data_IF_888774637275
#
_entry.id   IF_888774637275
#
_cell.length_a   1.000
_cell.length_b   1.000
_cell.length_c   1.000
_cell.angle_alpha   90.00
_cell.angle_beta   90.00
_cell.angle_gamma   90.00
#
_symmetry.space_group_name_H-M   'P 1'
#
loop_
_entity.id
_entity.type
_entity.pdbx_description
1 polymer ?
#
# COMPACT_ATOMS: atom_id res chain seq x y z
N UNK A 1 18.31 6.46 -3.83
CA UNK A 1 18.18 6.64 -2.34
C UNK A 1 17.05 5.14 -2.56
N UNK A 2 17.17 4.62 -1.48
CA UNK A 2 16.64 3.51 -1.36
C UNK A 2 15.51 3.78 -0.32
N UNK A 3 13.83 2.70 -0.81
CA UNK A 3 12.92 3.10 0.04
C UNK A 3 12.65 3.34 1.57
N UNK A 4 13.39 2.71 2.28
CA UNK A 4 13.79 2.73 3.83
C UNK A 4 14.09 4.30 4.08
N UNK A 5 15.12 4.84 3.59
CA UNK A 5 15.46 5.90 3.89
C UNK A 5 14.99 6.55 3.49
N UNK A 6 13.95 6.88 2.61
CA UNK A 6 13.47 7.92 1.84
C UNK A 6 12.24 7.80 2.83
N UNK A 7 11.35 6.19 2.92
CA UNK A 7 10.47 6.64 3.98
C UNK A 7 10.90 7.31 5.44
N UNK A 8 12.15 7.22 5.95
CA UNK A 8 12.45 7.45 7.02
C UNK A 8 12.33 9.19 7.07
N UNK A 9 13.17 9.43 6.20
CA UNK A 9 13.22 10.72 5.87
C UNK A 9 11.72 11.81 5.88
N UNK A 10 11.37 10.99 5.32
CA UNK A 10 9.84 11.77 4.67
C UNK A 10 8.91 11.84 6.01
N UNK A 11 8.84 10.93 6.96
CA UNK A 11 8.83 10.66 8.33
C UNK A 11 9.12 11.56 8.97
N UNK A 12 10.79 11.85 9.23
CA UNK A 12 10.91 12.93 9.96
C UNK A 12 11.15 14.72 9.54
N UNK A 13 10.87 14.55 8.15
CA UNK A 13 10.87 15.86 7.58
C UNK A 13 9.27 16.17 7.50
N UNK A 14 8.23 15.26 7.65
CA UNK A 14 7.16 16.06 8.07
C UNK A 14 6.41 15.28 9.14
N UNK A 15 6.90 15.12 10.20
CA UNK A 15 6.77 14.79 11.58
C UNK A 15 5.33 14.05 11.30
N UNK A 16 5.23 12.98 10.52
CA UNK A 16 3.93 12.45 10.05
C UNK A 16 3.99 10.53 9.43
N UNK A 17 2.95 9.57 10.59
CA UNK A 17 3.15 8.28 9.86
C UNK A 17 1.88 7.88 8.87
N UNK A 18 1.05 9.11 8.21
CA UNK A 18 0.28 9.33 7.29
C UNK A 18 0.58 8.73 5.84
N UNK A 19 -0.21 7.65 5.40
CA UNK A 19 0.30 7.23 4.12
C UNK A 19 -1.59 7.36 3.57
N UNK A 20 -1.24 7.99 1.96
CA UNK A 20 -2.41 8.55 1.78
C UNK A 20 -3.43 7.86 0.28
N UNK A 21 -4.05 6.85 -0.11
CA UNK A 21 -4.24 6.54 -0.65
C UNK A 21 -4.42 7.71 -2.19
N UNK A 22 -4.10 6.64 -3.35
CA UNK A 22 -4.70 8.03 -4.75
C UNK A 22 -5.37 6.75 -5.69
N UNK A 23 -6.80 6.59 -5.13
CA UNK A 23 -7.54 5.82 -5.82
C UNK A 23 -9.09 6.22 -5.85
N UNK A 24 -8.85 6.21 -7.25
CA UNK A 24 -9.90 7.10 -8.54
C UNK A 24 -10.91 6.42 -8.45
N UNK A 25 -12.22 6.56 -7.22
CA UNK A 25 -13.11 6.19 -6.93
C UNK A 25 -14.75 6.26 -7.64
N UNK A 26 -15.16 5.81 -8.78
CA UNK A 26 -16.58 6.56 -9.30
C UNK A 26 -17.08 7.42 -8.47
N UNK A 27 -17.32 6.75 -7.81
CA UNK A 27 -18.44 7.63 -6.18
C UNK A 27 -18.25 9.07 -6.14
N UNK A 28 -17.33 8.53 -5.23
CA UNK A 28 -16.23 9.42 -4.58
C UNK A 28 -15.88 10.58 -5.64
N UNK A 29 -14.98 10.46 -6.74
CA UNK A 29 -15.02 11.42 -7.86
C UNK A 29 -16.06 12.04 -8.41
N UNK A 30 -17.57 11.42 -8.54
CA UNK A 30 -18.58 12.00 -8.79
C UNK A 30 -19.16 12.95 -7.76
N UNK A 31 -19.11 13.05 -6.80
CA UNK A 31 -19.61 13.86 -5.40
C UNK A 31 -18.49 14.80 -5.34
N UNK A 32 -17.36 14.78 -5.50
CA UNK A 32 -16.17 15.63 -5.33
C UNK A 32 -16.07 16.75 -6.45
N UNK A 33 -16.70 16.14 -7.82
CA UNK A 33 -17.13 16.68 -9.22
C UNK A 33 -18.04 18.11 -9.27
N UNK A 34 -18.97 17.03 -8.62
CA UNK A 34 -20.52 18.07 -8.27
C UNK A 34 -20.18 19.13 -7.23
N UNK A 35 -19.62 19.09 -6.53
CA UNK A 35 -19.37 20.45 -5.37
C UNK A 35 -18.72 21.26 -5.79
N UNK A 36 -17.77 21.07 -7.27
CA UNK A 36 -16.60 21.92 -7.80
C UNK A 36 -17.36 21.93 -9.40
N UNK A 37 -18.59 21.87 -9.89
CA UNK A 37 -18.97 22.24 -11.33
C UNK A 37 -18.30 21.38 -12.31
N UNK A 38 -17.74 20.47 -11.72
CA UNK A 38 -16.84 19.82 -12.84
C UNK A 38 -17.77 18.59 -13.45
N UNK A 39 -18.79 18.42 -13.29
CA UNK A 39 -19.88 16.74 -13.56
C UNK A 39 -20.02 16.58 -14.79
N UNK A 40 -19.29 17.17 -15.88
CA UNK A 40 -19.64 17.48 -17.15
C UNK A 40 -18.26 16.83 -17.97
N UNK A 41 -17.48 16.60 -17.43
CA UNK A 41 -15.66 15.76 -17.48
C UNK A 41 -15.86 14.61 -17.70
N UNK A 42 -14.76 14.22 -18.35
CA UNK A 42 -14.88 12.48 -18.43
C UNK A 42 -14.04 12.10 -17.30
N UNK A 43 -14.24 10.62 -17.18
CA UNK A 43 -13.79 10.05 -15.79
C UNK A 43 -12.47 10.54 -15.88
N UNK A 44 -11.72 10.20 -16.79
CA UNK A 44 -10.26 10.13 -16.30
C UNK A 44 -9.53 11.94 -16.58
N UNK A 45 -10.35 12.76 -16.97
CA UNK A 45 -9.98 14.05 -16.72
C UNK A 45 -10.36 14.62 -14.93
N UNK A 46 -11.33 13.84 -14.64
CA UNK A 46 -11.79 14.19 -13.05
C UNK A 46 -10.64 13.10 -12.48
N UNK A 47 -10.56 12.06 -12.66
CA UNK A 47 -9.10 11.47 -11.90
C UNK A 47 -8.11 12.30 -11.69
N UNK A 48 -7.51 12.93 -13.00
CA UNK A 48 -6.01 13.81 -12.81
C UNK A 48 -6.25 14.78 -11.70
N UNK A 49 -7.26 15.64 -12.01
CA UNK A 49 -7.05 16.46 -11.67
C UNK A 49 -7.88 16.52 -9.79
N UNK A 50 -8.39 15.26 -9.62
CA UNK A 50 -8.66 14.76 -8.13
C UNK A 50 -7.10 14.89 -7.38
N UNK A 51 -6.67 13.95 -8.15
CA UNK A 51 -4.89 12.90 -7.75
C UNK A 51 -4.26 14.44 -7.64
N UNK A 52 -4.24 15.20 -8.40
CA UNK A 52 -3.36 16.44 -8.21
C UNK A 52 -4.04 16.99 -7.13
N UNK A 53 -4.71 17.44 -7.17
CA UNK A 53 -5.71 17.98 -6.12
C UNK A 53 -5.52 17.58 -4.34
N UNK A 54 -5.54 16.13 -4.30
CA UNK A 54 -5.04 15.51 -3.11
C UNK A 54 -3.11 15.94 -2.96
N UNK A 55 -2.29 15.41 -3.76
CA UNK A 55 -0.82 15.49 -3.92
C UNK A 55 -0.74 17.13 -2.97
N UNK A 56 -1.29 17.83 -3.80
CA UNK A 56 -1.16 19.17 -4.19
C UNK A 56 -1.79 19.89 -2.09
N UNK A 57 -2.46 19.07 -1.45
CA UNK A 57 -3.39 19.30 -0.52
C UNK A 57 -2.44 18.09 0.68
N UNK A 58 -2.13 17.54 0.33
CA UNK A 58 -1.32 16.28 0.87
C UNK A 58 0.53 16.28 1.24
N UNK A 59 1.15 16.52 0.44
CA UNK A 59 2.17 16.56 0.13
C UNK A 59 3.34 16.63 1.74
N UNK A 60 3.20 18.04 2.02
CA UNK A 60 3.84 18.32 3.13
C UNK A 60 3.14 17.82 4.34
N UNK A 61 2.46 16.81 4.71
CA UNK A 61 1.48 15.74 5.42
C UNK A 61 1.70 14.55 5.36
N UNK A 62 2.27 13.70 4.65
CA UNK A 62 1.86 12.35 4.69
C UNK A 62 3.53 11.88 4.52
N UNK A 63 3.99 11.01 4.49
CA UNK A 63 5.55 9.72 4.63
C UNK A 63 4.87 9.17 3.58
N UNK A 64 4.24 8.38 2.76
CA UNK A 64 3.71 8.04 1.37
C UNK A 64 2.94 8.52 0.59
N UNK A 65 2.79 7.81 -0.48
CA UNK A 65 1.36 7.54 -1.11
C UNK A 65 1.27 6.01 -1.98
N UNK A 66 0.31 5.67 -2.27
CA UNK A 66 -0.44 4.00 -1.83
C UNK A 66 -1.61 4.46 -2.89
N UNK A 67 -1.12 4.63 -4.31
CA UNK A 67 -2.09 4.13 -5.36
C UNK A 67 -2.60 2.67 -5.56
N UNK A 68 -3.87 2.02 -5.41
CA UNK A 68 -4.33 0.73 -5.68
C UNK A 68 -4.40 0.36 -7.36
N UNK A 69 -3.70 -0.49 -7.41
CA UNK A 69 -3.55 -0.85 -9.19
C UNK A 69 -4.53 -1.14 -9.62
N UNK A 70 -5.40 -1.90 -8.57
CA UNK A 70 -7.29 -2.31 -9.55
C UNK A 70 -7.63 -1.27 -10.30
N UNK A 71 -7.94 0.06 -9.52
CA UNK A 71 -8.55 1.24 -9.99
C UNK A 71 -7.81 1.89 -11.57
N UNK A 72 -6.56 1.82 -11.40
CA UNK A 72 -6.10 2.30 -12.61
C UNK A 72 -5.78 1.00 -13.62
N UNK A 73 -5.93 0.11 -13.68
CA UNK A 73 -5.93 -1.16 -14.66
C UNK A 73 -7.52 -1.35 -14.72
N UNK A 74 -8.76 -1.06 -13.89
CA UNK A 74 -9.80 -1.27 -14.63
C UNK A 74 -10.05 0.14 -16.00
N UNK A 75 -9.20 0.88 -15.96
CA UNK A 75 -9.48 2.11 -16.74
C UNK A 75 -8.54 1.38 -18.58
N UNK A 76 -8.20 1.01 -18.54
CA UNK A 76 -7.30 -0.03 -19.47
C UNK A 76 -5.88 0.86 -19.77
N UNK A 77 -5.58 0.82 -20.40
CA UNK A 77 -4.06 1.55 -21.09
C UNK A 77 -3.82 2.64 -20.37
N UNK A 78 -5.37 3.78 -20.62
CA UNK A 78 -5.17 5.32 -19.90
C UNK A 78 -5.32 4.75 -18.76
N UNK A 79 -5.40 4.34 -18.18
CA UNK A 79 -5.11 3.97 -16.50
C UNK A 79 -4.08 3.87 -16.04
N UNK A 80 -3.17 2.57 -16.38
CA UNK A 80 -1.72 2.37 -16.56
C UNK A 80 -0.69 3.95 -16.94
N UNK A 81 -1.09 4.66 -17.73
CA UNK A 81 -0.72 5.64 -18.13
C UNK A 81 -0.52 7.08 -16.94
N UNK A 82 -1.97 6.85 -16.48
CA UNK A 82 -2.66 7.73 -15.66
C UNK A 82 -1.70 7.40 -13.93
N UNK A 83 -1.23 6.15 -13.47
CA UNK A 83 -0.63 5.78 -12.57
C UNK A 83 0.76 6.23 -12.96
N UNK A 84 1.40 6.47 -14.31
CA UNK A 84 2.91 6.79 -14.67
C UNK A 84 2.58 8.24 -13.95
N UNK A 85 1.66 9.20 -14.52
CA UNK A 85 1.57 10.54 -14.06
C UNK A 85 1.11 10.62 -12.50
N UNK A 86 0.96 10.21 -12.08
CA UNK A 86 0.79 10.13 -10.72
C UNK A 86 2.76 9.75 -10.10
N UNK A 87 3.23 9.22 -10.29
CA UNK A 87 4.45 9.28 -10.08
C UNK A 87 5.44 10.36 -10.37
N UNK A 88 4.95 10.85 -11.41
CA UNK A 88 5.69 12.21 -11.85
C UNK A 88 5.13 13.19 -11.16
N UNK A 89 3.67 13.28 -10.33
CA UNK A 89 3.25 14.58 -9.17
C UNK A 89 3.57 14.05 -8.35
N UNK A 90 3.72 13.24 -7.62
CA UNK A 90 4.16 12.96 -6.33
C UNK A 90 6.18 13.57 -6.95
N UNK A 91 5.93 14.33 -5.20
CA UNK A 91 7.50 15.38 -5.03
C UNK A 91 8.53 14.09 -4.68
N UNK A 92 9.29 14.66 -5.19
CA UNK A 92 10.90 13.79 -4.84
C UNK A 92 10.93 13.84 -4.06
N UNK A 93 11.74 12.47 -2.75
CA UNK A 93 11.58 12.30 -1.61
C UNK A 93 10.26 11.75 -0.60
N UNK A 94 8.91 11.73 -1.44
CA UNK A 94 8.13 10.92 -0.96
C UNK A 94 7.79 9.65 -1.55
N UNK A 95 8.20 8.47 -0.76
CA UNK A 95 8.02 7.12 -1.67
C UNK A 95 6.27 6.52 -2.25
N UNK A 96 6.49 5.99 -3.05
CA UNK A 96 5.23 5.65 -4.11
C UNK A 96 5.25 3.83 -3.89
N UNK A 97 4.01 3.85 -2.86
CA UNK A 97 3.68 2.40 -2.66
C UNK A 97 2.44 1.53 -3.30
N UNK A 98 3.13 0.77 -4.87
CA UNK A 98 1.95 0.43 -5.50
C UNK A 98 1.02 -0.89 -4.79
N UNK A 99 -0.18 -0.66 -4.23
CA UNK A 99 -0.92 -1.45 -3.70
C UNK A 99 -1.49 -2.38 -5.06
N UNK A 100 -0.91 -3.54 -5.03
CA UNK A 100 -1.06 -4.55 -6.04
C UNK A 100 -1.55 -5.74 -5.49
N UNK A 101 -1.01 -5.75 -4.02
CA UNK A 101 -1.27 -7.85 -3.49
C UNK A 101 -1.33 -8.59 -4.53
N UNK A 102 0.28 -8.81 -5.14
CA UNK A 102 0.74 -9.37 -6.05
C UNK A 102 0.38 -10.97 -5.92
N UNK A 103 -0.13 -12.03 -6.20
CA UNK A 103 0.12 -13.13 -5.61
C UNK A 103 0.43 -14.46 -6.67
N UNK A 104 0.60 -14.10 -7.90
CA UNK A 104 0.97 -15.22 -8.93
C UNK A 104 2.88 -15.03 -9.15
N UNK A 105 3.09 -16.28 -8.88
CA UNK A 105 4.69 -16.72 -9.37
C UNK A 105 5.12 -16.44 -10.63
N UNK A 106 4.29 -17.24 -11.58
CA UNK A 106 5.05 -16.77 -13.31
C UNK A 106 5.09 -15.23 -14.04
N UNK A 107 4.03 -14.67 -12.87
CA UNK A 107 4.49 -13.13 -13.51
C UNK A 107 5.12 -12.21 -12.69
N UNK A 108 5.57 -12.32 -11.58
CA UNK A 108 6.17 -11.71 -10.68
C UNK A 108 7.62 -10.59 -10.38
N UNK A 109 8.10 -11.94 -11.51
CA UNK A 109 9.46 -11.18 -12.33
C UNK A 109 9.36 -10.14 -13.52
N UNK A 110 8.39 -10.53 -14.08
CA UNK A 110 8.06 -9.45 -15.04
C UNK A 110 7.38 -8.03 -14.50
N UNK A 111 6.31 -8.36 -13.36
CA UNK A 111 5.38 -7.13 -12.73
C UNK A 111 6.89 -6.05 -11.87
N UNK A 112 7.87 -7.53 -11.32
CA UNK A 112 8.54 -6.63 -10.53
C UNK A 112 9.53 -5.70 -11.44
N UNK A 113 10.15 -6.18 -12.45
CA UNK A 113 10.54 -5.28 -13.45
C UNK A 113 9.66 -3.62 -13.74
N UNK A 114 8.40 -3.88 -14.66
CA UNK A 114 7.75 -3.02 -14.53
C UNK A 114 7.46 -1.85 -13.49
N UNK A 115 7.30 -2.98 -12.30
CA UNK A 115 6.50 -1.14 -11.25
C UNK A 115 8.16 -0.63 -10.58
N UNK A 116 9.58 -1.27 -10.81
CA UNK A 116 10.50 -0.83 -10.24
C UNK A 116 11.01 0.04 -11.24
N UNK A 117 11.30 -0.55 -12.40
CA UNK A 117 12.20 -0.21 -13.43
C UNK A 117 11.31 1.14 -14.18
N UNK A 118 10.33 0.37 -14.80
CA UNK A 118 9.59 1.69 -15.98
C UNK A 118 8.20 2.26 -15.50
N UNK A 119 7.91 1.89 -14.02
CA UNK A 119 6.90 2.88 -13.09
C UNK A 119 7.55 3.75 -12.62
N UNK A 120 8.89 3.20 -11.59
CA UNK A 120 9.97 4.02 -10.63
C UNK A 120 9.09 4.17 -9.28
N UNK A 121 7.91 3.13 -9.13
CA UNK A 121 7.46 2.54 -8.11
C UNK A 121 8.44 2.31 -6.70
N UNK A 122 8.41 2.97 -5.45
CA UNK A 122 9.26 2.29 -4.33
C UNK A 122 9.24 1.21 -3.87
N UNK A 123 7.99 0.89 -3.75
CA UNK A 123 7.16 -0.17 -2.86
C UNK A 123 6.22 -0.98 -3.64
N UNK A 124 5.92 -2.47 -3.37
CA UNK A 124 4.50 -3.13 -4.02
C UNK A 124 4.26 -3.80 -2.82
N UNK A 125 2.51 -3.72 -2.68
CA UNK A 125 1.98 -4.90 -1.82
C UNK A 125 2.25 -6.14 -2.58
N UNK A 126 2.40 -7.46 -1.62
CA UNK A 126 1.92 -8.97 -2.30
C UNK A 126 1.14 -9.38 -1.41
N UNK A 127 0.36 -10.45 -1.69
CA UNK A 127 0.13 -11.67 -1.00
C UNK A 127 0.70 -12.62 -0.28
N UNK A 128 0.64 -13.37 0.64
CA UNK A 128 2.03 -14.11 1.22
C UNK A 128 1.55 -15.64 0.80
N UNK A 129 0.29 -15.60 0.09
CA UNK A 129 -0.52 -17.61 0.17
C UNK A 129 0.46 -18.08 -0.99
N UNK A 130 1.00 -17.68 -1.97
CA UNK A 130 2.24 -18.27 -2.69
C UNK A 130 3.36 -18.42 -2.25
N UNK A 131 3.66 -18.37 -1.06
CA UNK A 131 5.14 -18.52 -0.57
C UNK A 131 6.09 -16.78 -0.72
N UNK A 132 7.43 -17.31 -0.04
CA UNK A 132 8.57 -16.75 -0.88
C UNK A 132 8.76 -16.69 -1.79
N UNK A 133 8.21 -17.38 -2.82
CA UNK A 133 9.06 -17.30 -4.40
C UNK A 133 8.07 -15.91 -5.23
N UNK A 134 6.82 -16.04 -4.71
CA UNK A 134 6.58 -14.68 -5.11
C UNK A 134 6.86 -13.35 -4.78
N UNK A 135 7.80 -13.13 -3.21
CA UNK A 135 8.73 -11.81 -3.16
C UNK A 135 9.59 -11.79 -3.79
N UNK A 136 10.68 -12.93 -4.20
CA UNK A 136 11.79 -13.41 -3.94
C UNK A 136 12.57 -12.46 -5.63
N UNK A 137 11.63 -12.01 -6.89
CA UNK A 137 11.97 -11.26 -7.75
C UNK A 137 11.83 -9.86 -7.27
N UNK A 138 11.15 -9.84 -6.72
CA UNK A 138 10.77 -8.01 -5.79
C UNK A 138 12.19 -8.09 -5.28
N UNK A 139 12.47 -8.46 -4.46
CA UNK A 139 13.78 -8.38 -3.17
C UNK A 139 14.87 -8.47 -3.93
N UNK A 140 14.80 -8.74 -5.42
CA UNK A 140 16.89 -8.14 -5.83
C UNK A 140 16.99 -7.12 -6.33
N UNK A 141 15.67 -5.74 -6.08
CA UNK A 141 15.84 -5.06 -5.75
C UNK A 141 15.96 -4.54 -4.50
N UNK A 142 17.69 -3.84 -4.28
CA UNK A 142 17.91 -3.49 -3.00
C UNK A 142 17.43 -2.02 -2.59
N UNK A 143 17.47 -1.45 -3.64
CA UNK A 143 16.90 -0.12 -3.31
C UNK A 143 14.91 0.10 -3.10
N UNK A 144 14.42 -1.17 -3.23
CA UNK A 144 12.89 -0.95 -2.86
C UNK A 144 12.36 -1.69 -2.09
N UNK A 145 11.20 -1.68 -1.98
CA UNK A 145 10.79 -2.97 -0.64
C UNK A 145 9.03 -3.69 -1.29
N UNK A 146 8.79 -4.70 -0.02
CA UNK A 146 7.91 -4.99 -0.27
C UNK A 146 6.75 -4.95 0.86
N UNK A 147 5.53 -5.11 0.92
CA UNK A 147 4.91 -5.25 1.49
C UNK A 147 3.76 -6.29 2.04
N UNK A 148 3.93 -7.18 2.51
CA UNK A 148 3.35 -8.34 2.90
C UNK A 148 2.04 -8.20 3.82
N UNK A 149 0.89 -8.62 2.94
CA UNK A 149 -0.63 -8.43 3.43
C UNK A 149 -0.99 -9.63 4.43
N UNK A 150 -0.49 -9.44 5.47
CA UNK A 150 -0.42 -10.54 7.05
C UNK A 150 -2.19 -10.41 7.48
N UNK A 151 -2.75 -9.23 7.45
CA UNK A 151 -4.42 -9.38 7.62
C UNK A 151 -4.88 -8.26 7.30
N UNK A 152 -6.49 -8.58 7.23
CA UNK A 152 -6.77 -8.04 6.32
C UNK A 152 -8.29 -7.93 7.02
N UNK A 153 -9.09 -6.19 7.31
CA UNK A 153 -10.28 -6.05 7.76
C UNK A 153 -11.55 -6.47 7.70
N UNK A 154 -11.22 -7.24 6.00
CA UNK A 154 -12.47 -7.64 5.41
C UNK A 154 -13.46 -8.78 6.54
N UNK A 155 -14.66 -8.88 6.71
CA UNK A 155 -15.52 -9.47 7.83
C UNK A 155 -15.22 -11.21 6.86
N UNK A 156 -15.27 -11.34 5.85
CA UNK A 156 -15.10 -12.48 5.50
C UNK A 156 -13.81 -13.68 5.26
N UNK A 157 -12.73 -12.36 5.24
CA UNK A 157 -11.56 -12.96 5.25
C UNK A 157 -10.80 -13.58 7.22
N UNK A 158 -12.17 -13.30 7.74
CA UNK A 158 -11.64 -13.74 9.30
C UNK A 158 -11.54 -15.18 9.36
N UNK A 159 -12.47 -16.24 8.93
CA UNK A 159 -12.39 -17.65 9.20
C UNK A 159 -11.17 -18.27 8.60
N UNK A 160 -10.87 -17.57 7.37
CA UNK A 160 -8.89 -17.75 6.51
C UNK A 160 -8.57 -17.52 7.36
N UNK A 161 -7.80 -16.09 8.00
CA UNK A 161 -6.86 -15.86 8.22
C UNK A 161 -6.51 -16.14 10.47
N UNK A 162 -7.99 -16.61 10.73
CA UNK A 162 -7.68 -17.09 12.14
C UNK A 162 -7.93 -18.66 12.39
N UNK A 163 -8.03 -19.20 11.42
CA UNK A 163 -7.63 -20.77 10.95
C UNK A 163 -6.07 -21.00 11.45
N UNK A 164 -5.56 -22.70 11.83
CA UNK A 164 -6.46 -23.23 12.17
C UNK A 164 -7.97 -22.73 13.53
N UNK A 165 -7.09 -21.66 14.89
CA UNK A 165 -7.41 -21.66 15.53
C UNK A 165 -6.38 -19.83 16.42
N UNK A 166 -7.55 -19.67 17.55
CA UNK A 166 -6.77 -18.03 17.75
C UNK A 166 -5.93 -18.22 18.57
N UNK A 167 -5.28 -19.45 19.22
CA UNK A 167 -3.55 -19.36 19.68
C UNK A 167 -2.66 -19.47 18.27
N UNK A 168 -2.97 -20.13 17.28
CA UNK A 168 -1.56 -19.89 16.14
C UNK A 168 -2.48 -19.86 14.73
N UNK A 169 -3.23 -18.73 14.76
CA UNK A 169 -4.19 -18.33 13.34
C UNK A 169 -2.65 -18.00 11.99
N UNK A 170 -2.81 -18.42 11.23
CA UNK A 170 -2.85 -17.83 9.80
C UNK A 170 -2.14 -16.84 9.89
N UNK A 171 -2.70 -15.82 9.88
CA UNK A 171 -2.05 -14.21 9.99
C UNK A 171 -0.51 -14.28 10.57
N UNK A 172 -0.61 -15.12 12.15
CA UNK A 172 0.71 -14.89 12.33
C UNK A 172 1.96 -15.85 12.14
N UNK A 173 1.33 -16.97 11.34
CA UNK A 173 2.09 -18.08 10.80
C UNK A 173 3.00 -17.20 9.76
N UNK A 174 1.95 -16.35 8.71
CA UNK A 174 2.33 -15.29 7.76
C UNK A 174 3.05 -14.16 8.26
N UNK A 175 3.16 -13.84 9.28
CA UNK A 175 4.24 -12.86 10.16
C UNK A 175 5.65 -13.56 10.76
N UNK A 176 5.50 -14.38 10.66
CA UNK A 176 6.49 -15.13 11.03
C UNK A 176 7.68 -15.69 9.73
N UNK A 177 6.73 -16.33 9.16
CA UNK A 177 7.52 -16.83 7.94
C UNK A 177 8.24 -15.52 7.14
N UNK A 178 7.77 -14.58 7.11
CA UNK A 178 7.88 -13.33 6.43
C UNK A 178 9.57 -12.83 7.33
N UNK A 179 9.42 -13.07 8.55
CA UNK A 179 11.17 -12.48 8.85
C UNK A 179 12.61 -13.53 8.25
N UNK A 180 11.74 -14.70 7.19
CA UNK A 180 13.12 -14.71 6.84
C UNK A 180 13.08 -14.61 4.97
N UNK A 181 12.15 -13.76 4.96
CA UNK A 181 12.20 -13.14 3.09
C UNK A 181 12.76 -12.37 2.89
N UNK A 182 12.92 -11.36 4.11
CA UNK A 182 13.94 -10.11 3.45
C UNK A 182 14.30 -9.66 5.21
N UNK A 183 14.91 -8.47 4.44
CA UNK A 183 15.63 -7.63 5.78
C UNK A 183 14.20 -6.86 6.33
N UNK A 184 14.56 -6.44 7.16
CA UNK A 184 13.72 -5.39 8.02
C UNK A 184 13.30 -4.12 6.92
N UNK A 185 14.44 -3.57 6.17
CA UNK A 185 14.60 -2.15 5.31
C UNK A 185 13.69 -2.90 4.22
N UNK A 186 13.19 -4.07 3.72
CA UNK A 186 13.55 -4.74 2.41
C UNK A 186 11.75 -5.18 2.46
N UNK A 187 11.46 -5.44 3.91
CA UNK A 187 10.05 -5.88 3.62
C UNK A 187 9.46 -5.69 4.86
N UNK A 188 7.67 -4.91 4.29
CA UNK A 188 7.62 -4.45 5.60
C UNK A 188 5.58 -5.22 5.74
N UNK A 189 5.33 -5.19 7.23
CA UNK A 189 3.92 -5.81 6.98
C UNK A 189 2.69 -4.60 6.61
N UNK A 190 2.02 -5.53 6.21
CA UNK A 190 0.24 -4.38 5.85
C UNK A 190 -0.90 -5.44 6.99
N UNK A 191 -0.92 -4.28 8.19
CA UNK A 191 -2.16 -5.07 8.90
C UNK A 191 -3.45 -4.09 8.71
N UNK A 192 -4.35 -5.01 8.27
CA UNK A 192 -5.82 -4.33 8.53
C UNK A 192 -7.00 -4.53 9.28
N UNK A 193 -6.96 -3.56 10.64
CA UNK A 193 -7.91 -4.17 11.92
C UNK A 193 -7.96 -2.49 12.24
N UNK A 194 -8.61 -2.65 13.42
CA UNK A 194 -9.21 -1.51 14.22
C UNK A 194 -9.21 -2.31 15.84
N UNK A 195 -8.49 -3.57 15.63
CA UNK A 195 -8.36 -3.72 17.44
C UNK A 195 -6.78 -4.12 17.76
N UNK A 196 -6.56 -3.52 18.51
CA UNK A 196 -5.16 -3.28 19.19
C UNK A 196 -4.69 -4.57 20.21
N UNK A 197 -5.18 -6.42 20.22
CA UNK A 197 -4.92 -6.89 20.38
C UNK A 197 -4.19 -8.04 19.06
N UNK A 198 -4.90 -8.17 18.11
CA UNK A 198 -4.28 -8.12 16.93
C UNK A 198 -2.75 -7.61 16.42
N UNK A 199 -2.84 -6.40 16.57
CA UNK A 199 -1.77 -5.03 16.06
C UNK A 199 -0.07 -5.23 17.61
N UNK A 200 -0.81 -6.13 18.84
CA UNK A 200 -0.17 -5.97 19.58
C UNK A 200 0.29 -7.55 19.38
N UNK A 201 -0.17 -8.76 19.05
CA UNK A 201 -0.06 -9.95 18.69
C UNK A 201 1.25 -9.92 17.04
N UNK A 202 0.54 -9.13 16.37
CA UNK A 202 1.95 -8.85 14.79
C UNK A 202 3.31 -8.01 15.73
N UNK A 203 3.24 -7.13 16.35
CA UNK A 203 4.20 -6.47 16.88
C UNK A 203 4.85 -7.16 17.91
N UNK A 204 4.60 -8.27 18.28
CA UNK A 204 5.37 -9.40 19.54
C UNK A 204 6.27 -9.98 18.13
N UNK A 205 5.45 -10.30 17.44
CA UNK A 205 6.25 -11.38 16.14
C UNK A 205 7.70 -11.09 15.54
N UNK A 206 7.03 -9.31 15.31
CA UNK A 206 7.87 -8.81 14.26
C UNK A 206 8.62 -7.27 14.94
N UNK A 207 9.34 -7.54 15.91
CA UNK A 207 9.30 -6.17 16.33
C UNK A 207 10.06 -5.33 16.00
N UNK A 208 10.68 -5.56 14.89
CA UNK A 208 11.74 -4.33 14.65
C UNK A 208 10.92 -4.07 12.85
N UNK A 209 10.49 -4.78 12.34
CA UNK A 209 9.60 -4.44 11.21
C UNK A 209 8.35 -3.32 11.14
N UNK A 210 8.89 -2.64 9.84
CA UNK A 210 7.36 -1.45 9.61
C UNK A 210 6.32 -2.27 9.74
N UNK A 211 5.50 -1.58 10.16
CA UNK A 211 3.69 -2.02 9.80
C UNK A 211 2.74 -0.97 9.42
N UNK A 212 2.56 -0.92 8.08
CA UNK A 212 1.35 -0.34 7.42
C UNK A 212 0.03 -0.41 8.44
N UNK A 213 -0.55 -0.13 8.78
CA UNK A 213 -1.62 -0.02 9.67
C UNK A 213 -3.18 0.37 8.58
N UNK A 214 -4.00 -0.44 8.33
CA UNK A 214 -5.21 0.11 7.80
C UNK A 214 -6.50 -0.14 8.38
N UNK A 215 -7.93 0.55 8.05
CA UNK A 215 -9.00 0.33 8.33
C UNK A 215 -8.73 1.17 9.92
N UNK A 216 -8.19 1.77 10.60
CA UNK A 216 -8.08 2.56 11.40
C UNK A 216 -9.45 3.48 11.97
N UNK A 217 -10.31 4.08 10.39
CA UNK A 217 -11.08 4.80 10.24
C UNK A 217 -12.46 4.13 10.33
N UNK A 218 -12.24 2.87 10.75
CA UNK A 218 -13.65 1.91 10.91
C UNK A 218 -14.56 2.06 11.89
N UNK A 219 -14.01 2.53 13.07
CA UNK A 219 -14.65 3.21 14.22
C UNK A 219 -13.72 4.59 14.67
N UNK A 220 -14.99 5.39 14.88
CA UNK A 220 -15.03 7.18 14.71
C UNK A 220 -13.72 7.11 16.64
N UNK A 221 -14.11 6.54 17.37
CA UNK A 221 -13.75 6.63 18.79
C UNK A 221 -12.02 5.74 18.53
N UNK A 222 -11.49 5.74 18.08
CA UNK A 222 -10.09 4.79 18.21
C UNK A 222 -8.84 5.91 17.43
N UNK A 223 -9.21 7.00 17.18
CA UNK A 223 -8.12 7.58 16.27
C UNK A 223 -7.44 8.20 17.77
N UNK A 224 -7.80 8.29 19.15
CA UNK A 224 -7.23 8.65 19.85
C UNK A 224 -6.57 8.07 21.10
N UNK A 225 -6.27 6.30 20.69
CA UNK A 225 -5.47 5.27 21.11
C UNK A 225 -3.99 5.54 20.66
#
# INVERSE_FOLDING_TARGET
>A
MGFFVQLTEAISRHQTLLVTGLDPNPEMLNTWAQGRGMGNRSFLSLARHWIKAVIEATADHVCAYKPSLGFYQALGPVGLELLREVRELVPPGIPLIVDAKHGDLNSSSALASYLFRDLGADAVTLSPLAGQDIAAPFLLYPQRAVVVTCHSSNPAAWRIQHHPNEQDPLFLRVVRECQSWGTPEQLLLEVGTSDPEILARVRREAPERFLILRSLWAEEDRLDA
#
